data_IF_246821759926
#
_entry.id   IF_246821759926
#
_cell.length_a   1.000
_cell.length_b   1.000
_cell.length_c   1.000
_cell.angle_alpha   90.00
_cell.angle_beta   90.00
_cell.angle_gamma   90.00
#
_symmetry.space_group_name_H-M   'P 1'
#
loop_
_entity.id
_entity.type
_entity.pdbx_description
1 polymer ?
#
# COMPACT_ATOMS: atom_id res chain seq x y z
N UNK A 1 -8.31 -31.26 20.58
CA UNK A 1 -8.13 -29.81 19.33
C UNK A 1 -7.55 -30.73 18.35
N UNK A 2 -8.56 -29.57 17.45
CA UNK A 2 -8.36 -29.95 15.69
C UNK A 2 -6.78 -29.75 14.99
N UNK A 3 -6.14 -30.27 14.55
CA UNK A 3 -5.18 -29.95 14.48
C UNK A 3 -4.77 -28.80 12.88
N UNK A 4 -4.48 -28.20 13.18
CA UNK A 4 -4.61 -27.10 11.11
C UNK A 4 -4.46 -28.04 10.43
N UNK A 5 -5.13 -27.39 8.96
CA UNK A 5 -4.07 -28.57 8.17
C UNK A 5 -3.49 -27.38 7.14
N UNK A 6 -2.17 -27.29 7.41
CA UNK A 6 -1.71 -26.48 6.21
C UNK A 6 -1.71 -26.58 5.02
N UNK A 7 -1.92 -27.84 4.15
CA UNK A 7 -2.37 -28.17 2.78
C UNK A 7 -3.73 -27.84 2.71
N UNK A 8 -4.78 -27.67 3.60
CA UNK A 8 -6.31 -27.19 3.24
C UNK A 8 -5.99 -25.57 3.41
N UNK A 9 -5.14 -24.96 4.30
CA UNK A 9 -5.02 -23.33 4.58
C UNK A 9 -4.42 -23.43 2.74
N UNK A 10 -3.61 -23.65 2.51
CA UNK A 10 -2.67 -23.67 1.08
C UNK A 10 -3.56 -23.91 -0.17
N UNK A 11 -4.16 -24.66 -0.17
CA UNK A 11 -5.44 -25.30 -1.48
C UNK A 11 -6.44 -23.85 -1.56
N UNK A 12 -6.58 -23.20 0.25
CA UNK A 12 -8.10 -22.80 0.32
C UNK A 12 -7.28 -21.23 -0.17
N UNK A 13 -6.05 -20.85 -0.13
CA UNK A 13 -5.43 -19.49 -0.92
C UNK A 13 -5.57 -19.94 -2.90
N UNK A 14 -4.53 -20.64 -2.84
CA UNK A 14 -4.61 -20.89 -4.53
C UNK A 14 -6.17 -20.92 -5.31
N UNK A 15 -6.86 -21.81 -4.75
CA UNK A 15 -8.16 -21.46 -5.15
C UNK A 15 -9.11 -20.48 -5.17
N UNK A 16 -9.13 -19.11 -3.97
CA UNK A 16 -9.90 -18.59 -3.76
C UNK A 16 -8.90 -16.79 -3.99
N UNK A 17 -7.78 -16.52 -3.79
CA UNK A 17 -6.91 -15.59 -3.09
C UNK A 17 -7.27 -14.56 -4.54
N UNK A 18 -6.74 -13.44 -4.93
CA UNK A 18 -7.17 -12.64 -6.21
C UNK A 18 -5.14 -13.20 -6.72
N UNK A 19 -5.02 -12.76 -8.22
CA UNK A 19 -3.82 -12.82 -8.35
C UNK A 19 -2.49 -12.82 -7.83
N UNK A 20 -2.93 -11.38 -7.41
CA UNK A 20 -2.02 -10.56 -6.39
C UNK A 20 -1.51 -11.37 -5.38
N UNK A 21 -2.51 -12.04 -4.35
CA UNK A 21 -2.09 -12.72 -2.82
C UNK A 21 -1.53 -13.79 -3.17
N UNK A 22 -2.03 -14.23 -4.40
CA UNK A 22 -1.85 -15.67 -4.89
C UNK A 22 0.05 -16.02 -5.20
N UNK A 23 0.50 -14.50 -6.27
CA UNK A 23 1.77 -14.75 -6.32
C UNK A 23 2.26 -14.42 -4.73
N UNK A 24 1.94 -13.37 -4.10
CA UNK A 24 2.67 -13.13 -2.88
C UNK A 24 2.74 -14.67 -2.20
N UNK A 25 2.02 -15.25 -2.09
CA UNK A 25 2.05 -16.81 -1.25
C UNK A 25 3.13 -17.38 -1.87
N UNK A 26 3.37 -17.46 -3.03
CA UNK A 26 4.29 -18.15 -3.70
C UNK A 26 5.90 -17.66 -3.13
N UNK A 27 6.02 -16.29 -2.87
CA UNK A 27 7.00 -15.39 -2.36
C UNK A 27 7.33 -16.02 -1.03
N UNK A 28 6.21 -15.34 -0.66
CA UNK A 28 6.75 -15.92 0.89
C UNK A 28 7.03 -16.80 1.55
N UNK A 29 5.92 -18.03 1.29
CA UNK A 29 5.55 -19.19 1.34
C UNK A 29 6.44 -20.06 0.54
N UNK A 30 6.68 -20.62 -0.74
CA UNK A 30 7.31 -21.25 -1.53
C UNK A 30 8.72 -20.28 -2.32
N UNK A 31 9.35 -19.28 -1.17
CA UNK A 31 10.43 -18.75 -2.16
C UNK A 31 10.74 -18.75 -3.18
N UNK A 32 9.25 -18.71 -4.22
CA UNK A 32 9.83 -18.14 -5.49
C UNK A 32 10.28 -16.26 -5.51
N UNK A 33 10.58 -16.57 -6.34
CA UNK A 33 10.59 -15.12 -7.16
C UNK A 33 9.56 -13.85 -7.17
N UNK A 34 9.96 -12.56 -6.84
CA UNK A 34 8.65 -11.85 -6.92
C UNK A 34 8.45 -11.12 -8.27
N UNK A 35 9.17 -11.60 -9.29
CA UNK A 35 8.80 -11.26 -10.73
C UNK A 35 7.22 -11.34 -10.54
N UNK A 36 6.38 -11.89 -10.44
CA UNK A 36 4.76 -12.38 -11.00
C UNK A 36 4.26 -11.53 -9.75
N UNK A 37 4.54 -11.60 -8.45
CA UNK A 37 4.13 -10.49 -7.75
C UNK A 37 4.48 -9.09 -7.81
N UNK A 38 5.65 -8.90 -8.72
CA UNK A 38 5.49 -7.07 -8.72
C UNK A 38 4.62 -6.42 -9.70
N UNK A 39 4.71 -7.69 -11.15
CA UNK A 39 3.77 -7.49 -12.22
C UNK A 39 2.23 -7.46 -11.86
N UNK A 40 1.84 -8.53 -10.93
CA UNK A 40 0.65 -8.28 -10.55
C UNK A 40 0.36 -6.90 -9.43
N UNK A 41 1.02 -6.98 -8.55
CA UNK A 41 0.97 -4.97 -7.97
C UNK A 41 1.01 -4.37 -8.82
N UNK A 42 1.85 -4.09 -10.14
CA UNK A 42 2.02 -3.11 -11.00
C UNK A 42 0.38 -2.69 -11.47
N UNK A 43 -0.45 -3.54 -11.78
CA UNK A 43 -1.89 -3.34 -12.41
C UNK A 43 -2.65 -2.76 -11.64
N UNK A 44 -1.97 -2.20 -9.70
CA UNK A 44 -3.15 -1.67 -9.11
C UNK A 44 -2.62 0.30 -9.16
N UNK A 45 -1.45 0.29 -9.89
CA UNK A 45 -0.77 1.70 -9.80
C UNK A 45 -1.04 2.59 -10.63
N UNK A 46 -1.53 3.65 -10.19
CA UNK A 46 -2.07 5.04 -11.29
C UNK A 46 -0.81 5.46 -12.05
N UNK A 47 -1.19 6.86 -12.83
CA UNK A 47 -0.14 6.59 -13.42
C UNK A 47 0.63 8.03 -12.77
N UNK A 48 -0.03 8.36 -12.07
CA UNK A 48 0.72 9.56 -11.22
C UNK A 48 1.52 9.15 -9.95
N UNK A 49 1.62 7.66 -9.92
CA UNK A 49 2.66 7.12 -9.00
C UNK A 49 1.86 5.89 -7.93
N UNK A 50 0.78 6.41 -7.84
CA UNK A 50 0.37 6.25 -6.64
C UNK A 50 -0.96 5.33 -6.35
N UNK A 51 -1.37 4.23 -5.38
CA UNK A 51 -1.76 3.23 -6.00
C UNK A 51 -3.85 3.50 -5.73
N UNK A 52 -4.56 2.66 -5.91
CA UNK A 52 -5.70 2.57 -5.76
C UNK A 52 -6.61 1.26 -6.32
N UNK A 53 -7.29 1.25 -7.11
CA UNK A 53 -8.08 -0.27 -7.87
C UNK A 53 -8.61 -1.69 -7.02
N UNK A 54 -8.68 -1.09 -6.03
CA UNK A 54 -9.11 -1.94 -4.63
C UNK A 54 -7.84 -3.02 -4.11
N UNK A 55 -6.74 -2.11 -3.97
CA UNK A 55 -5.45 -2.92 -3.79
C UNK A 55 -5.48 -2.98 -2.26
N UNK A 56 -6.16 -2.15 -1.50
CA UNK A 56 -6.47 -2.47 -0.10
C UNK A 56 -7.99 -3.07 -0.63
N UNK A 57 -8.36 -4.26 -0.13
CA UNK A 57 -9.39 -5.24 -0.18
C UNK A 57 -10.90 -4.60 -0.10
N UNK A 58 -10.98 -3.88 0.83
CA UNK A 58 -11.90 -3.19 1.19
C UNK A 58 -12.27 -1.70 0.55
N UNK A 59 -11.70 -1.10 0.34
CA UNK A 59 -11.79 0.03 -0.53
C UNK A 59 -11.64 -0.11 -2.08
N UNK A 60 -12.83 0.46 -2.89
CA UNK A 60 -12.47 0.12 -4.40
C UNK A 60 -12.56 1.21 -5.02
N UNK A 61 -11.84 2.59 -4.29
CA UNK A 61 -11.78 3.91 -5.07
C UNK A 61 -10.45 3.32 -6.06
N UNK A 62 -10.49 3.80 -7.30
CA UNK A 62 -9.66 4.10 -8.50
C UNK A 62 -8.47 5.02 -8.37
N UNK A 63 -9.10 5.62 -7.74
CA UNK A 63 -7.78 6.74 -7.64
C UNK A 63 -6.99 6.58 -6.26
N UNK A 64 -5.65 7.42 -6.76
CA UNK A 64 -4.68 6.95 -5.80
C UNK A 64 -4.96 7.44 -4.71
N UNK A 65 -4.61 7.32 -3.21
CA UNK A 65 -4.81 7.37 -2.01
C UNK A 65 -3.57 7.29 -1.13
N UNK A 66 -3.25 7.74 -0.28
CA UNK A 66 -2.60 7.32 0.66
C UNK A 66 -2.00 6.06 1.51
N UNK A 67 -3.85 5.66 1.92
CA UNK A 67 -3.28 3.65 2.54
C UNK A 67 -3.60 2.92 1.46
N UNK A 68 -4.04 3.27 0.41
CA UNK A 68 -3.43 1.96 -0.54
C UNK A 68 -2.18 2.21 -1.14
N UNK A 69 -1.22 3.28 -1.01
CA UNK A 69 -0.13 3.37 -1.59
C UNK A 69 0.78 2.98 -0.65
N UNK A 70 0.72 2.62 0.74
CA UNK A 70 1.18 2.26 1.67
C UNK A 70 0.84 0.96 2.17
N UNK A 71 -0.16 -0.03 1.49
CA UNK A 71 -0.49 -1.26 0.99
C UNK A 71 0.36 -1.89 0.43
N UNK A 72 0.72 -1.20 -0.94
CA UNK A 72 1.83 -1.39 -2.21
C UNK A 72 2.88 -1.15 -0.83
N UNK A 73 3.64 -0.65 -0.58
CA UNK A 73 4.71 -0.17 0.10
C UNK A 73 4.79 -1.70 1.29
N UNK A 74 4.02 -1.63 2.21
CA UNK A 74 4.10 -2.76 3.20
C UNK A 74 4.16 -4.07 2.32
N UNK A 75 3.61 -4.60 1.08
CA UNK A 75 3.78 -5.45 0.62
C UNK A 75 4.89 -5.61 0.00
N UNK A 76 5.73 -4.83 -0.49
CA UNK A 76 7.16 -4.73 -1.44
C UNK A 76 7.98 -5.08 -0.18
N UNK A 77 8.07 -4.53 0.95
CA UNK A 77 8.56 -4.44 2.43
C UNK A 77 8.55 -6.05 2.91
N UNK A 78 7.61 -6.52 2.96
CA UNK A 78 7.32 -7.78 3.46
C UNK A 78 7.45 -9.50 2.11
N UNK A 79 7.88 -8.85 1.10
CA UNK A 79 8.41 -9.53 0.26
C UNK A 79 9.87 -9.11 -0.16
N UNK A 80 10.20 -8.16 0.85
CA UNK A 80 12.10 -8.00 0.61
C UNK A 80 12.21 -7.34 -1.08
N UNK A 81 11.36 -6.23 -1.69
CA UNK A 81 11.70 -6.28 -2.96
C UNK A 81 11.55 -4.77 -3.16
N UNK A 82 12.04 -4.23 -1.87
CA UNK A 82 11.97 -2.70 -2.24
C UNK A 82 12.78 -1.95 -2.92
N UNK A 83 14.47 -2.79 -3.27
CA UNK A 83 15.26 -2.22 -3.94
C UNK A 83 14.98 -3.08 -5.38
N UNK A 84 14.61 -4.30 -5.48
CA UNK A 84 14.27 -4.61 -7.16
C UNK A 84 12.95 -4.14 -8.00
N UNK A 85 12.18 -3.34 -6.95
CA UNK A 85 10.92 -3.30 -7.64
C UNK A 85 11.11 -1.71 -8.03
N UNK A 86 12.17 -0.97 -8.34
CA UNK A 86 12.51 0.49 -8.63
C UNK A 86 11.86 1.11 -9.76
N UNK A 87 11.08 0.48 -10.63
CA UNK A 87 9.95 1.38 -10.90
C UNK A 87 8.31 1.60 -10.40
N UNK A 88 8.42 0.92 -9.13
CA UNK A 88 7.12 0.80 -8.73
C UNK A 88 7.69 2.02 -7.44
N UNK A 89 8.69 1.35 -6.64
CA UNK A 89 8.95 2.71 -5.96
C UNK A 89 9.51 4.33 -6.46
N UNK A 90 10.37 4.56 -7.29
CA UNK A 90 10.53 6.04 -8.16
C UNK A 90 8.34 5.94 -8.65
N UNK A 91 7.73 5.39 -8.82
CA UNK A 91 6.43 6.20 -8.70
C UNK A 91 5.78 6.24 -7.51
N UNK A 92 6.14 5.53 -6.53
CA UNK A 92 5.74 5.96 -5.15
C UNK A 92 6.39 7.43 -4.33
N UNK A 93 7.66 7.55 -4.87
CA UNK A 93 8.29 8.38 -4.46
C UNK A 93 7.81 9.82 -5.60
N UNK A 94 7.17 9.57 -6.34
CA UNK A 94 6.62 10.80 -7.56
C UNK A 94 5.01 11.12 -7.05
N UNK A 95 4.18 10.05 -6.34
CA UNK A 95 2.88 10.45 -5.96
C UNK A 95 3.43 11.28 -4.75
N UNK A 96 4.20 11.14 -3.51
CA UNK A 96 4.17 11.19 -2.27
C UNK A 96 4.97 12.75 -2.50
N UNK A 97 5.74 12.76 -3.11
CA UNK A 97 6.41 14.72 -3.47
C UNK A 97 5.23 14.95 -4.07
N UNK A 98 4.26 14.80 -4.66
CA UNK A 98 2.95 15.62 -5.36
C UNK A 98 2.07 16.14 -3.98
N UNK A 99 2.12 15.56 -2.95
CA UNK A 99 1.47 16.37 -1.43
C UNK A 99 0.18 15.67 -2.16
N UNK A 100 -0.24 14.82 -2.58
CA UNK A 100 -2.14 14.59 -2.61
C UNK A 100 -2.21 13.45 -1.30
N UNK A 101 -3.57 14.48 -1.28
CA UNK A 101 -3.68 13.86 0.47
C UNK A 101 -3.00 14.22 1.17
N UNK A 102 -2.13 14.67 1.45
CA UNK A 102 -0.93 15.31 2.32
C UNK A 102 -1.65 16.79 3.33
N UNK A 103 -1.57 17.10 4.72
CA UNK A 103 -2.13 17.92 5.26
C UNK A 103 -0.78 18.76 5.38
N UNK A 104 -0.84 20.02 5.21
CA UNK A 104 0.65 20.64 5.34
C UNK A 104 0.97 20.79 6.55
N UNK A 105 -0.24 21.31 7.69
CA UNK A 105 -0.60 21.66 8.65
C UNK A 105 -0.14 21.01 9.71
N UNK A 106 -0.93 19.71 9.66
CA UNK A 106 -0.78 18.20 10.33
C UNK A 106 0.66 17.24 10.23
N UNK A 107 1.10 17.85 9.17
CA UNK A 107 2.31 16.85 8.64
C UNK A 107 1.97 15.60 8.28
N UNK A 108 0.45 15.01 7.76
CA UNK A 108 0.32 13.95 7.70
C UNK A 108 -0.88 13.79 6.45
N UNK A 109 -0.16 12.04 5.96
CA UNK A 109 -0.89 11.64 4.70
C UNK A 109 -2.79 11.40 5.18
N UNK A 110 -3.52 11.80 4.99
CA UNK A 110 -4.89 11.01 4.87
C UNK A 110 -5.40 9.65 5.10
N UNK A 111 -5.92 9.46 6.18
CA UNK A 111 -6.03 8.09 6.25
C UNK A 111 -7.13 7.77 5.06
N UNK A 112 -8.66 8.85 5.10
CA UNK A 112 -9.82 8.92 4.27
C UNK A 112 -9.57 10.13 3.51
N UNK A 113 -9.53 9.68 2.03
CA UNK A 113 -9.67 10.57 1.22
C UNK A 113 -11.49 10.53 0.76
N UNK A 114 -11.74 12.05 0.19
CA UNK A 114 -13.28 12.19 0.40
C UNK A 114 -13.87 11.57 -0.71
N UNK A 115 -13.59 10.91 -2.02
CA UNK A 115 -13.92 10.55 -2.90
C UNK A 115 -13.96 9.07 -2.68
N UNK A 116 -13.82 9.04 -1.87
CA UNK A 116 -13.68 7.08 -1.00
C UNK A 116 -15.71 6.86 -1.26
N UNK A 117 -16.53 7.77 -0.49
CA UNK A 117 -17.75 7.80 -0.68
C UNK A 117 -18.74 7.32 -1.80
N UNK A 118 -17.82 7.51 -3.11
CA UNK A 118 -18.27 7.43 -4.46
C UNK A 118 -17.96 6.12 -4.90
N UNK A 119 -17.33 5.08 -4.12
CA UNK A 119 -17.05 3.55 -4.53
C UNK A 119 -17.15 2.63 -3.31
N UNK A 120 -17.46 1.23 -3.92
CA UNK A 120 -17.62 0.57 -2.56
C UNK A 120 -16.41 0.47 -1.79
N UNK A 121 -16.87 0.90 -0.51
CA UNK A 121 -15.65 0.58 0.62
C UNK A 121 -16.28 -0.04 2.13
N UNK A 122 -15.08 -0.45 2.68
CA UNK A 122 -16.13 -0.56 4.33
C UNK A 122 -16.18 0.50 5.09
N UNK A 123 -16.63 0.63 5.80
CA UNK A 123 -17.59 2.08 6.62
C UNK A 123 -16.26 2.78 7.62
N UNK A 124 -15.20 2.64 7.39
CA UNK A 124 -14.00 3.03 8.14
C UNK A 124 -13.27 4.23 7.45
N UNK A 125 -13.46 3.60 5.78
CA UNK A 125 -12.66 4.78 4.59
C UNK A 125 -13.18 5.66 4.69
N UNK A 126 -14.97 5.78 5.06
CA UNK A 126 -15.37 7.33 5.08
C UNK A 126 -14.80 8.72 5.41
N UNK A 127 -14.45 9.58 4.65
CA UNK A 127 -13.50 10.44 5.28
C UNK A 127 -14.19 11.50 6.59
N UNK A 128 -13.82 11.46 7.68
CA UNK A 128 -14.32 12.20 8.58
C UNK A 128 -13.47 13.44 9.47
N UNK A 129 -14.18 14.65 9.47
CA UNK A 129 -13.69 15.54 9.57
C UNK A 129 -12.30 15.86 8.34
N UNK A 130 -10.61 15.77 8.80
CA UNK A 130 -9.84 16.87 8.28
C UNK A 130 -9.20 15.20 7.30
N UNK A 131 -10.20 13.54 7.70
CA UNK A 131 -9.78 12.56 6.71
C UNK A 131 -8.28 12.60 7.63
N UNK A 132 -7.67 12.42 8.56
CA UNK A 132 -6.29 12.29 9.63
C UNK A 132 -6.95 11.10 10.66
N UNK A 133 -6.61 10.07 10.62
CA UNK A 133 -6.47 9.16 11.45
C UNK A 133 -5.28 8.49 12.63
N UNK A 134 -4.87 9.42 13.60
CA UNK A 134 -3.60 8.61 14.15
C UNK A 134 -2.71 8.71 13.45
N UNK A 135 -1.44 8.11 13.13
CA UNK A 135 0.29 8.45 12.28
C UNK A 135 -0.40 7.36 10.90
N UNK A 136 -1.40 6.85 10.79
CA UNK A 136 -1.53 5.64 9.45
C UNK A 136 -2.07 6.65 8.19
N UNK A 137 -1.14 6.43 7.75
CA UNK A 137 0.16 5.73 7.15
C UNK A 137 1.08 6.92 6.71
N UNK A 138 0.99 7.91 7.21
CA UNK A 138 2.20 8.77 7.39
C UNK A 138 3.89 8.17 7.77
N UNK A 139 3.87 7.39 9.03
CA UNK A 139 4.90 7.04 9.58
C UNK A 139 5.79 6.41 8.82
N UNK A 140 4.83 5.15 8.26
CA UNK A 140 6.01 4.03 6.93
C UNK A 140 6.06 4.71 5.86
N UNK A 141 5.18 5.49 5.03
CA UNK A 141 5.45 6.63 3.97
C UNK A 141 6.69 7.69 4.77
N UNK A 142 6.43 8.58 5.47
CA UNK A 142 7.88 8.89 6.09
C UNK A 142 8.83 8.25 5.59
N UNK A 143 8.74 7.13 6.52
CA UNK A 143 10.13 6.38 6.25
C UNK A 143 10.52 5.88 4.89
N UNK A 144 9.89 5.53 4.52
CA UNK A 144 10.46 5.03 2.71
C UNK A 144 10.68 6.63 2.00
N UNK A 145 10.16 7.93 2.51
CA UNK A 145 10.95 8.91 1.58
C UNK A 145 12.50 9.66 2.24
N UNK A 146 12.40 8.91 3.67
CA UNK A 146 13.70 9.48 3.79
C UNK A 146 14.85 8.17 3.69
N UNK A 147 14.52 6.86 3.22
CA UNK A 147 15.50 6.18 2.92
C UNK A 147 15.71 5.75 1.48
N UNK A 148 14.56 6.36 0.69
CA UNK A 148 14.50 5.91 -0.77
C UNK A 148 14.57 7.11 -1.52
N UNK A 149 14.43 8.37 -1.35
CA UNK A 149 14.18 9.47 -1.57
C UNK A 149 15.13 10.68 -1.07
N UNK A 150 15.44 11.55 -1.71
CA UNK A 150 16.11 13.00 -0.88
C UNK A 150 15.63 13.09 0.38
N UNK A 151 16.72 13.04 1.16
CA UNK A 151 16.46 13.51 3.21
C UNK A 151 16.00 14.38 2.59
N UNK A 152 14.74 15.18 3.55
CA UNK A 152 14.02 16.29 3.58
C UNK A 152 13.72 16.42 4.97
N UNK A 153 13.91 17.56 5.77
CA UNK A 153 13.47 18.06 6.81
C UNK A 153 12.22 17.37 7.25
N UNK A 154 11.64 18.05 6.42
CA UNK A 154 9.75 17.46 6.63
C UNK A 154 9.68 16.14 7.02
N UNK A 155 10.19 15.10 6.44
CA UNK A 155 10.09 13.90 6.82
C UNK A 155 10.48 12.70 7.64
N UNK A 156 11.82 13.70 8.13
CA UNK A 156 12.74 13.09 9.81
C UNK A 156 11.58 14.13 10.61
N UNK A 157 10.99 15.38 10.55
CA UNK A 157 10.12 16.23 11.31
C UNK A 157 9.23 14.85 11.93
N UNK A 158 8.65 14.35 10.78
CA UNK A 158 7.30 13.71 10.79
C UNK A 158 7.67 12.28 12.33
N UNK A 159 9.24 12.21 12.24
CA UNK A 159 9.25 10.58 12.54
C UNK A 159 10.20 11.12 14.03
N UNK A 160 10.76 12.59 14.29
CA UNK A 160 10.97 12.92 15.48
C UNK A 160 10.24 13.30 16.67
#
# INVERSE_FOLDING_TARGET
MKMMSVSAAERFITDNARPFEKAVFEVLYHNCSADKALEELKKFQNNDGGFGNALEADNWNPASNPIATNDALIWLYRMDCLDEAEDITEGIIKYLRSHDSFDETEKRWLFSIESNKDYPHAVWWEKKGSGIDGFNPTVSLAAFMICYDKRSELYEDILG
#
